data_IF_696853784547
#
_entry.id   IF_696853784547
#
_cell.length_a   1.000
_cell.length_b   1.000
_cell.length_c   1.000
_cell.angle_alpha   90.00
_cell.angle_beta   90.00
_cell.angle_gamma   90.00
#
_symmetry.space_group_name_H-M   'P 1'
#
loop_
_entity.id
_entity.type
_entity.pdbx_description
1 polymer ?
#
# COMPACT_ATOMS: atom_id res chain seq x y z
N UNK A 1 12.57 -5.53 41.95
CA UNK A 1 12.52 -4.98 40.25
C UNK A 1 11.99 -6.79 39.58
N UNK A 2 10.40 -6.35 39.28
CA UNK A 2 9.74 -8.08 38.68
C UNK A 2 10.18 -7.96 37.45
N UNK A 3 10.00 -9.01 36.38
CA UNK A 3 9.95 -9.07 35.62
C UNK A 3 8.92 -8.03 34.99
N UNK A 4 7.36 -8.31 35.79
CA UNK A 4 5.97 -7.72 35.09
C UNK A 4 6.27 -5.91 35.09
N UNK A 5 7.50 -5.60 35.70
CA UNK A 5 7.73 -4.23 35.63
C UNK A 5 8.12 -3.71 34.26
N UNK A 6 9.09 -4.55 33.56
CA UNK A 6 9.64 -4.94 32.23
C UNK A 6 9.41 -5.16 31.35
N UNK A 7 8.16 -6.06 31.33
CA UNK A 7 7.63 -6.72 30.01
C UNK A 7 6.19 -6.39 30.07
N UNK A 8 6.03 -5.87 29.01
CA UNK A 8 4.43 -5.19 28.96
C UNK A 8 4.09 -5.96 27.53
N UNK A 9 2.57 -6.26 27.79
CA UNK A 9 2.37 -7.00 26.13
C UNK A 9 1.91 -5.90 25.32
N UNK A 10 2.48 -5.77 24.27
CA UNK A 10 1.68 -5.12 23.47
C UNK A 10 0.38 -5.20 22.73
N UNK A 11 -0.74 -4.71 22.94
CA UNK A 11 -2.13 -5.14 23.13
C UNK A 11 -2.59 -4.80 21.22
N UNK A 12 -1.52 -3.66 20.42
CA UNK A 12 -1.75 -3.84 18.82
C UNK A 12 -2.20 -4.84 18.28
N UNK A 13 -1.85 -6.09 18.91
CA UNK A 13 -2.10 -7.37 17.67
C UNK A 13 -2.79 -7.95 18.41
N UNK A 14 -4.00 -7.83 19.04
CA UNK A 14 -5.08 -8.89 19.40
C UNK A 14 -6.48 -8.59 18.60
N UNK A 15 -6.56 -7.87 17.24
CA UNK A 15 -7.29 -7.80 16.34
C UNK A 15 -6.79 -7.87 14.97
N UNK A 16 -7.52 -8.86 14.00
CA UNK A 16 -7.55 -8.58 13.06
C UNK A 16 -7.28 -7.66 12.05
N UNK A 17 -6.25 -7.39 11.12
CA UNK A 17 -6.17 -6.35 10.26
C UNK A 17 -6.76 -6.41 9.10
N UNK A 18 -8.17 -4.72 8.92
CA UNK A 18 -8.36 -4.76 8.15
C UNK A 18 -8.39 -3.84 6.86
N UNK A 19 -7.85 -4.03 5.69
CA UNK A 19 -7.21 -2.87 4.90
C UNK A 19 -7.46 -1.96 5.01
N UNK A 20 -8.89 -1.89 4.45
CA UNK A 20 -8.95 -0.39 4.49
C UNK A 20 -9.26 0.04 5.40
N UNK A 21 -10.08 0.24 6.35
CA UNK A 21 -9.92 0.53 7.65
C UNK A 21 -8.63 0.93 8.32
N UNK A 22 -7.82 0.13 8.53
CA UNK A 22 -6.63 0.42 8.98
C UNK A 22 -5.20 1.13 8.36
N UNK A 23 -5.79 1.56 6.98
CA UNK A 23 -5.31 2.76 5.88
C UNK A 23 -4.28 3.57 6.04
N UNK A 24 -5.27 4.46 6.69
CA UNK A 24 -4.44 5.75 7.46
C UNK A 24 -4.29 5.71 9.09
N UNK A 25 -3.81 4.04 9.44
CA UNK A 25 -4.03 4.44 11.13
C UNK A 25 -2.32 4.51 10.96
N UNK A 26 -1.61 5.29 11.46
CA UNK A 26 -0.55 5.62 11.99
C UNK A 26 -0.14 4.52 13.40
N UNK A 27 -1.30 4.34 13.77
CA UNK A 27 -0.80 3.36 15.04
C UNK A 27 -1.04 1.95 14.76
N UNK A 28 -1.29 1.52 13.51
CA UNK A 28 -1.28 0.38 13.06
C UNK A 28 -0.17 0.25 12.31
N UNK A 29 0.60 1.41 12.08
CA UNK A 29 2.05 1.15 11.05
C UNK A 29 2.92 1.07 11.92
N UNK A 30 2.94 2.19 13.51
CA UNK A 30 4.07 1.96 14.26
C UNK A 30 4.25 0.96 14.81
N UNK A 31 3.30 0.01 15.09
CA UNK A 31 3.17 -1.01 15.83
C UNK A 31 3.83 -2.33 14.54
N UNK A 32 3.63 -1.91 13.35
CA UNK A 32 4.47 -3.35 12.28
C UNK A 32 5.49 -3.99 12.62
N UNK A 33 6.01 -4.79 12.83
CA UNK A 33 7.01 -5.74 13.37
C UNK A 33 7.54 -6.63 11.70
N UNK A 34 8.39 -5.70 11.04
CA UNK A 34 8.81 -6.89 10.32
C UNK A 34 9.80 -8.07 10.40
N UNK A 35 9.08 -8.92 9.89
CA UNK A 35 9.56 -10.30 10.28
C UNK A 35 10.48 -10.66 8.68
N UNK A 36 11.28 -11.68 8.82
CA UNK A 36 12.20 -12.08 8.04
C UNK A 36 11.80 -12.63 7.47
N UNK A 37 10.11 -13.35 7.07
CA UNK A 37 9.35 -13.91 5.55
C UNK A 37 8.94 -12.27 5.27
N UNK A 38 8.80 -11.48 5.60
CA UNK A 38 7.74 -9.92 5.40
C UNK A 38 9.20 -9.01 4.38
N UNK A 39 10.50 -9.35 5.04
CA UNK A 39 11.56 -8.29 4.54
C UNK A 39 12.13 -9.26 3.16
N UNK A 40 12.04 -10.41 3.12
CA UNK A 40 12.55 -10.60 2.06
C UNK A 40 11.43 -11.41 0.52
N UNK A 41 10.02 -11.10 1.26
CA UNK A 41 8.88 -10.57 0.31
C UNK A 41 9.47 -9.38 -0.10
N UNK A 42 9.72 -8.36 0.24
CA UNK A 42 9.81 -7.21 0.28
C UNK A 42 10.78 -6.73 -0.82
N UNK A 43 12.37 -7.65 -0.21
CA UNK A 43 13.23 -7.65 -1.24
C UNK A 43 12.97 -8.41 -2.94
N UNK A 44 11.93 -9.53 -2.81
CA UNK A 44 11.58 -9.98 -4.52
C UNK A 44 11.05 -8.77 -4.56
N UNK A 45 9.79 -7.88 -4.51
CA UNK A 45 9.20 -6.63 -5.30
C UNK A 45 9.93 -5.40 -5.66
N UNK A 46 11.16 -5.01 -4.35
CA UNK A 46 11.48 -4.27 -5.02
C UNK A 46 12.63 -4.82 -6.00
N UNK A 47 13.45 -6.15 -6.23
CA UNK A 47 13.56 -6.52 -7.44
C UNK A 47 12.86 -6.29 -8.93
N UNK A 48 11.40 -7.00 -8.48
CA UNK A 48 10.45 -7.48 -9.66
C UNK A 48 9.86 -5.83 -9.80
N UNK A 49 10.50 -5.28 -9.08
CA UNK A 49 9.93 -3.73 -9.64
C UNK A 49 10.62 -2.22 -10.11
N UNK A 50 11.76 -3.14 -10.04
CA UNK A 50 13.03 -2.02 -11.33
C UNK A 50 13.60 -3.03 -12.24
N UNK A 51 13.21 -4.03 -12.31
CA UNK A 51 13.73 -5.21 -13.40
C UNK A 51 12.80 -5.16 -15.00
N UNK A 52 13.21 -4.17 -16.12
CA UNK A 52 12.75 -3.77 -17.48
C UNK A 52 11.50 -4.99 -17.80
N UNK A 53 11.33 -5.96 -17.59
CA UNK A 53 10.20 -7.39 -17.93
C UNK A 53 9.81 -7.73 -16.04
N UNK A 54 8.98 -6.92 -15.44
CA UNK A 54 8.06 -7.05 -14.74
C UNK A 54 7.20 -7.83 -14.42
N UNK A 55 6.74 -8.77 -13.23
CA UNK A 55 5.52 -9.82 -13.17
C UNK A 55 4.80 -8.69 -12.84
N UNK A 56 3.50 -8.93 -13.76
CA UNK A 56 2.07 -8.01 -13.49
C UNK A 56 1.43 -7.95 -12.42
N UNK A 57 1.19 -8.96 -11.75
CA UNK A 57 0.74 -9.68 -10.63
C UNK A 57 1.65 -11.07 -9.34
N UNK A 58 1.23 -10.61 -8.41
CA UNK A 58 1.45 -11.63 -7.71
C UNK A 58 0.27 -12.11 -6.52
N UNK A 59 0.88 -13.05 -5.99
CA UNK A 59 -0.28 -13.89 -5.48
C UNK A 59 0.80 -14.25 -3.55
N UNK A 60 0.62 -13.27 -2.51
CA UNK A 60 0.99 -13.91 -1.15
C UNK A 60 0.36 -14.59 -0.38
N UNK A 61 0.73 -16.25 -0.50
CA UNK A 61 -0.13 -17.14 0.50
C UNK A 61 0.58 -17.58 1.90
N UNK A 62 -0.52 -17.84 2.71
CA UNK A 62 0.32 -17.72 3.87
C UNK A 62 -0.90 -17.97 5.31
N UNK A 63 -0.60 -19.00 6.33
CA UNK A 63 -1.91 -19.30 7.06
C UNK A 63 -2.53 -17.83 7.64
N UNK A 64 -3.58 -17.93 8.21
CA UNK A 64 -4.30 -17.05 9.04
C UNK A 64 -3.35 -16.61 9.92
N UNK A 65 -3.55 -15.06 10.14
CA UNK A 65 -2.54 -14.39 11.73
C UNK A 65 -1.44 -14.47 10.84
N UNK A 66 -0.59 -14.51 9.98
CA UNK A 66 0.92 -14.64 9.01
C UNK A 66 1.28 -13.06 8.74
N UNK A 67 0.53 -12.31 9.34
CA UNK A 67 0.51 -11.00 8.33
C UNK A 67 0.76 -10.23 7.34
N UNK A 68 0.06 -11.25 6.55
CA UNK A 68 -0.19 -10.73 5.17
C UNK A 68 -1.05 -9.49 5.00
N UNK A 69 -1.79 -9.03 5.40
CA UNK A 69 -2.87 -7.75 5.39
C UNK A 69 -1.86 -6.57 6.20
N UNK A 70 -1.11 -6.96 7.30
CA UNK A 70 -0.26 -6.17 7.84
C UNK A 70 0.74 -5.64 6.46
N UNK A 71 0.96 -6.19 6.13
CA UNK A 71 2.51 -6.45 5.12
C UNK A 71 2.11 -5.46 3.91
N UNK A 72 0.60 -5.96 3.49
CA UNK A 72 0.04 -5.22 2.19
C UNK A 72 0.49 -3.79 2.78
N UNK A 73 -0.29 -3.28 3.85
CA UNK A 73 -0.41 -1.95 4.26
C UNK A 73 0.79 -1.19 4.51
N UNK A 74 1.77 -2.12 5.15
CA UNK A 74 3.15 -1.69 5.14
C UNK A 74 3.90 -1.17 3.72
N UNK A 75 3.73 -2.32 2.56
CA UNK A 75 4.46 -1.93 1.34
C UNK A 75 3.55 -0.60 0.97
N UNK A 76 2.69 -0.65 0.88
CA UNK A 76 1.65 0.63 0.27
C UNK A 76 1.83 1.98 1.24
N UNK A 77 2.30 1.88 1.94
CA UNK A 77 2.93 3.06 2.65
C UNK A 77 4.64 3.37 2.65
N UNK A 78 5.37 2.44 1.96
CA UNK A 78 6.61 2.67 1.49
C UNK A 78 6.95 3.00 0.34
N UNK A 79 5.67 2.87 -0.66
CA UNK A 79 5.67 3.09 -1.65
C UNK A 79 4.51 4.36 -1.74
N UNK A 80 4.06 4.74 -1.01
CA UNK A 80 2.91 6.44 -0.58
C UNK A 80 4.33 7.73 -0.88
N UNK A 81 3.44 8.42 -1.01
CA UNK A 81 3.84 10.11 -0.86
C UNK A 81 5.00 10.30 -0.11
N UNK A 82 6.12 10.31 -0.34
CA UNK A 82 7.29 10.98 0.49
C UNK A 82 7.13 11.51 1.88
N UNK A 83 6.03 12.62 1.44
CA UNK A 83 5.62 13.38 2.60
C UNK A 83 4.95 13.35 3.97
N UNK A 84 3.95 11.62 3.68
CA UNK A 84 2.82 11.23 4.47
C UNK A 84 4.10 11.23 5.67
N UNK A 85 3.01 11.48 6.75
CA UNK A 85 3.40 11.09 7.81
C UNK A 85 3.49 9.22 8.27
N UNK A 86 3.08 8.82 7.72
CA UNK A 86 2.97 7.02 6.97
C UNK A 86 3.70 6.55 6.75
N UNK A 87 4.08 7.17 5.51
CA UNK A 87 4.97 6.83 4.72
C UNK A 87 6.65 7.35 5.32
N UNK A 88 6.89 8.17 6.09
CA UNK A 88 7.75 8.33 6.96
C UNK A 88 8.10 7.33 8.43
N UNK A 89 7.21 7.05 8.54
CA UNK A 89 6.51 5.90 9.73
C UNK A 89 7.43 4.48 9.30
N UNK A 90 6.40 4.17 7.92
CA UNK A 90 6.65 3.13 7.68
C UNK A 90 8.81 2.83 6.85
N UNK A 91 9.08 4.02 6.26
CA UNK A 91 10.36 3.80 6.26
C UNK A 91 10.86 3.57 7.52
N UNK A 92 11.16 4.65 8.57
CA UNK A 92 11.88 4.31 9.98
C UNK A 92 12.08 2.88 10.39
N UNK A 93 10.23 2.01 10.19
CA UNK A 93 10.58 0.67 10.52
C UNK A 93 11.31 -0.12 10.25
N UNK A 94 11.34 0.20 8.45
CA UNK A 94 12.11 -0.46 7.54
C UNK A 94 13.90 -0.35 7.83
N UNK A 95 13.94 1.32 8.10
CA UNK A 95 15.73 0.73 8.61
C UNK A 95 15.80 0.83 9.91
N UNK A 96 15.28 0.51 11.25
CA UNK A 96 15.45 0.32 12.04
C UNK A 96 15.45 -1.48 11.98
N UNK A 97 14.78 -2.07 11.17
CA UNK A 97 15.19 -3.41 11.37
C UNK A 97 16.75 -4.19 10.62
N UNK A 98 16.95 -5.23 11.18
CA UNK A 98 18.55 -5.53 11.07
C UNK A 98 19.05 -5.66 9.45
N UNK A 99 19.88 -5.25 8.81
CA UNK A 99 20.81 -5.21 7.33
C UNK A 99 19.54 -5.07 6.36
N UNK A 100 19.00 -3.91 6.65
CA UNK A 100 17.78 -3.48 5.72
C UNK A 100 18.52 -2.68 4.63
N UNK A 101 19.67 -1.84 5.08
CA UNK A 101 20.02 0.17 4.77
C UNK A 101 19.99 -0.26 3.62
N UNK A 102 20.40 -1.17 2.72
CA UNK A 102 20.33 -1.63 1.15
C UNK A 102 19.08 -1.49 0.82
N UNK A 103 18.14 -2.15 1.54
CA UNK A 103 16.61 -2.36 0.99
C UNK A 103 15.80 -0.86 1.43
N UNK A 104 16.20 0.05 2.13
CA UNK A 104 15.73 0.90 2.61
C UNK A 104 16.04 2.38 1.53
N UNK A 105 17.34 2.37 1.23
CA UNK A 105 17.37 2.82 0.07
C UNK A 105 17.16 2.78 -1.30
N UNK A 106 17.07 1.50 -1.81
CA UNK A 106 16.46 0.55 -2.68
C UNK A 106 14.79 1.07 -3.14
N UNK A 107 14.17 1.43 -1.82
CA UNK A 107 12.30 1.34 -1.70
C UNK A 107 12.44 3.41 -2.10
N UNK A 108 12.91 3.82 -1.09
CA UNK A 108 13.19 5.23 -0.98
C UNK A 108 13.87 6.00 -2.54
N UNK A 109 14.56 5.12 -3.42
CA UNK A 109 14.77 5.79 -4.65
C UNK A 109 13.65 5.77 -5.51
N UNK A 110 12.77 4.18 -5.31
CA UNK A 110 11.39 4.09 -6.36
C UNK A 110 10.00 5.64 -5.96
N UNK A 111 10.59 6.03 -4.99
CA UNK A 111 9.62 7.26 -4.51
C UNK A 111 10.27 8.60 -4.47
N UNK A 112 10.95 8.66 -4.27
CA UNK A 112 11.91 10.11 -4.11
C UNK A 112 11.98 11.14 -5.48
N UNK A 113 11.42 10.27 -6.39
CA UNK A 113 11.25 11.52 -7.77
C UNK A 113 9.79 11.79 -8.32
N UNK A 114 8.91 11.65 -7.07
CA UNK A 114 7.59 12.44 -7.47
C UNK A 114 6.93 12.22 -6.09
N UNK A 115 5.43 12.03 -6.35
CA UNK A 115 4.45 11.99 -5.28
C UNK A 115 4.12 10.09 -5.08
N UNK A 116 5.04 9.42 -5.19
CA UNK A 116 4.94 8.20 -4.69
C UNK A 116 3.97 7.29 -5.82
N UNK A 117 4.15 6.07 -5.83
CA UNK A 117 2.87 5.43 -6.41
C UNK A 117 1.18 5.38 -6.06
N UNK A 118 0.27 5.16 -7.11
CA UNK A 118 -0.77 5.49 -6.76
C UNK A 118 -1.71 3.91 -6.06
N UNK A 119 -0.84 3.81 -4.76
CA UNK A 119 -1.45 2.64 -4.08
C UNK A 119 -3.27 2.25 -3.72
N UNK A 120 -3.55 1.40 -4.21
CA UNK A 120 -4.80 0.75 -4.19
C UNK A 120 -4.90 -0.42 -3.47
N UNK A 121 -5.43 0.12 -2.21
CA UNK A 121 -5.74 -0.93 -1.21
C UNK A 121 -7.28 -1.27 -1.48
N UNK A 122 -8.03 -2.93 -1.39
CA UNK A 122 -9.36 -3.14 -1.62
C UNK A 122 -9.37 -4.97 -1.11
N UNK A 123 -10.62 -4.63 0.03
CA UNK A 123 -10.32 -5.76 0.56
C UNK A 123 -11.68 -6.60 -0.32
N UNK A 124 -11.82 -7.78 -0.67
CA UNK A 124 -12.73 -9.24 -1.21
C UNK A 124 -13.95 -8.59 -0.51
N UNK A 125 -15.36 -8.50 -0.67
CA UNK A 125 -16.89 -8.15 -0.60
C UNK A 125 -17.91 -8.29 -1.37
N UNK A 126 -18.97 -8.89 -1.11
CA UNK A 126 -20.16 -8.83 -2.24
C UNK A 126 -20.28 -7.93 -3.21
N UNK A 127 -19.59 -6.53 -3.15
CA UNK A 127 -19.58 -5.80 -4.00
C UNK A 127 -18.75 -6.35 -5.54
N UNK A 128 -19.04 -6.16 -6.95
CA UNK A 128 -18.22 -6.12 -8.18
C UNK A 128 -16.92 -5.50 -7.39
N UNK A 129 -15.66 -6.42 -7.97
CA UNK A 129 -14.31 -5.81 -8.01
C UNK A 129 -14.00 -4.69 -9.05
N UNK A 130 -14.43 -5.26 -10.09
CA UNK A 130 -14.72 -3.75 -11.23
C UNK A 130 -15.23 -2.65 -10.98
N UNK A 131 -16.41 -2.14 -9.76
CA UNK A 131 -16.78 -1.19 -9.19
C UNK A 131 -15.59 -0.85 -8.66
N UNK A 132 -15.61 -1.31 -7.13
CA UNK A 132 -14.86 -1.18 -6.48
C UNK A 132 -13.02 -0.68 -6.86
N UNK A 133 -12.54 -1.02 -7.53
CA UNK A 133 -11.17 -0.97 -8.16
C UNK A 133 -11.15 0.10 -8.69
N UNK A 134 -12.14 0.63 -9.50
CA UNK A 134 -12.47 1.58 -9.95
C UNK A 134 -12.70 3.07 -9.26
N UNK A 135 -13.62 2.59 -8.44
CA UNK A 135 -14.17 3.69 -7.27
C UNK A 135 -12.57 4.10 -6.67
N UNK A 136 -11.98 2.92 -5.98
CA UNK A 136 -10.69 3.20 -5.37
C UNK A 136 -9.56 4.17 -5.99
N UNK A 137 -9.18 3.81 -7.11
CA UNK A 137 -8.96 4.03 -8.38
C UNK A 137 -8.61 5.75 -8.10
N UNK A 138 -9.75 5.96 -8.42
CA UNK A 138 -10.76 7.45 -9.05
C UNK A 138 -10.35 8.49 -7.63
N UNK A 139 -10.49 7.90 -6.52
CA UNK A 139 -10.32 8.48 -5.32
C UNK A 139 -8.86 8.85 -4.89
N UNK A 140 -8.05 7.64 -5.36
CA UNK A 140 -6.98 7.91 -5.20
C UNK A 140 -5.64 9.00 -6.03
N UNK A 141 -6.46 8.43 -7.52
CA UNK A 141 -5.83 9.51 -8.11
C UNK A 141 -6.36 10.98 -8.00
N UNK A 142 -7.61 11.20 -7.69
CA UNK A 142 -8.01 12.43 -7.35
C UNK A 142 -6.91 12.82 -6.34
N UNK A 143 -6.62 12.43 -5.15
CA UNK A 143 -5.98 12.81 -4.39
C UNK A 143 -4.83 13.24 -4.46
N UNK A 144 -3.88 12.68 -5.37
CA UNK A 144 -2.92 12.44 -5.80
C UNK A 144 -2.64 13.80 -6.94
N UNK A 145 -3.67 13.88 -7.88
CA UNK A 145 -3.54 15.10 -8.58
C UNK A 145 -4.41 16.43 -7.92
N UNK A 146 -4.56 16.55 -6.63
CA UNK A 146 -5.29 17.68 -6.40
C UNK A 146 -3.70 18.09 -5.16
N UNK A 147 -2.44 17.50 -4.96
CA UNK A 147 -1.73 17.71 -4.32
C UNK A 147 -0.43 18.61 -5.68
N UNK A 148 -0.90 18.35 -6.38
CA UNK A 148 -0.13 19.01 -7.79
C UNK A 148 -0.48 20.02 -8.22
N UNK A 149 0.37 21.02 -8.51
CA UNK A 149 0.26 22.12 -9.27
C UNK A 149 -0.30 21.84 -10.97
N UNK A 150 0.19 20.51 -11.66
CA UNK A 150 -0.15 20.14 -13.31
C UNK A 150 -1.62 20.18 -13.15
N UNK A 151 -2.38 20.52 -14.26
CA UNK A 151 -3.86 19.77 -14.13
C UNK A 151 -3.64 17.79 -14.32
N UNK A 152 -5.10 17.85 -13.86
CA UNK A 152 -4.80 16.29 -13.80
C UNK A 152 -5.64 15.74 -15.44
N UNK A 153 -4.60 14.93 -15.80
CA UNK A 153 -4.46 14.25 -16.76
C UNK A 153 -6.23 13.29 -17.03
N UNK A 154 -6.69 13.21 -18.38
CA UNK A 154 -7.35 13.20 -18.69
C UNK A 154 -8.24 11.49 -18.58
N UNK A 155 -7.57 10.31 -18.08
CA UNK A 155 -7.42 9.39 -17.58
C UNK A 155 -8.26 9.73 -15.77
N UNK A 156 -7.61 10.52 -15.49
CA UNK A 156 -8.27 10.52 -13.65
C UNK A 156 -10.17 11.40 -14.14
N UNK A 157 -10.19 12.15 -15.27
CA UNK A 157 -11.71 12.43 -15.39
C UNK A 157 -12.40 11.55 -15.99
N UNK A 158 -11.81 10.85 -16.86
CA UNK A 158 -12.54 9.39 -16.83
C UNK A 158 -12.31 8.31 -16.32
N UNK A 159 -11.50 8.29 -15.24
CA UNK A 159 -11.83 7.44 -13.75
C UNK A 159 -13.20 7.64 -12.94
N UNK A 160 -13.12 9.08 -12.56
CA UNK A 160 -14.12 9.87 -12.27
C UNK A 160 -15.37 9.82 -12.43
N UNK A 161 -15.46 9.57 -14.14
CA UNK A 161 -16.44 9.73 -14.32
C UNK A 161 -17.80 7.84 -14.65
N UNK A 162 -16.60 6.70 -14.25
CA UNK A 162 -16.42 5.82 -14.10
C UNK A 162 -16.81 5.27 -13.11
N UNK A 163 -16.37 6.05 -11.69
CA UNK A 163 -16.61 5.61 -10.64
C UNK A 163 -18.21 6.36 -10.18
N UNK A 164 -18.70 6.98 -10.84
CA UNK A 164 -20.31 7.72 -10.42
C UNK A 164 -21.56 6.85 -11.15
N UNK A 165 -21.26 5.52 -12.21
CA UNK A 165 -21.73 4.87 -12.68
C UNK A 165 -22.66 4.46 -11.57
N UNK A 166 -23.89 3.80 -12.21
CA UNK A 166 -24.79 3.28 -11.30
C UNK A 166 -24.56 2.05 -11.04
N UNK A 167 -23.95 1.02 -12.32
CA UNK A 167 -23.49 0.01 -12.54
C UNK A 167 -21.76 -0.28 -12.49
N UNK A 168 -21.84 -1.77 -12.35
CA UNK A 168 -20.31 -2.06 -12.36
C UNK A 168 -19.76 -1.56 -13.75
N UNK A 169 -18.74 -0.88 -14.03
CA UNK A 169 -18.45 -0.83 -15.04
C UNK A 169 -17.47 -2.00 -15.93
N UNK A 170 -17.72 -1.87 -17.19
CA UNK A 170 -17.31 -3.47 -18.25
C UNK A 170 -15.91 -3.13 -18.33
N UNK A 171 -15.02 -4.84 -18.25
CA UNK A 171 -13.56 -4.07 -18.13
C UNK A 171 -13.10 -3.54 -19.69
N UNK A 172 -13.95 -3.46 -20.61
CA UNK A 172 -13.25 -2.88 -21.77
C UNK A 172 -13.51 -1.34 -21.36
N UNK A 173 -14.65 -1.03 -20.64
CA UNK A 173 -14.50 0.95 -20.15
C UNK A 173 -13.54 1.25 -19.56
N UNK A 174 -12.40 0.38 -18.64
CA UNK A 174 -11.58 0.51 -17.94
C UNK A 174 -10.19 0.35 -18.70
N UNK A 175 -10.46 -0.63 -19.27
CA UNK A 175 -9.15 -0.62 -20.16
C UNK A 175 -9.12 0.59 -20.85
N UNK A 176 -10.01 1.93 -21.59
CA UNK A 176 -10.34 2.44 -22.50
C UNK A 176 -9.68 3.47 -21.63
N UNK A 177 -9.45 3.56 -20.45
CA UNK A 177 -9.44 4.96 -19.53
C UNK A 177 -7.50 4.89 -19.54
N UNK A 178 -6.94 3.70 -19.59
CA UNK A 178 -5.37 3.59 -19.89
C UNK A 178 -4.83 3.73 -21.21
N UNK A 179 -5.86 3.83 -22.51
CA UNK A 179 -5.67 3.95 -23.57
C UNK A 179 -5.22 5.57 -24.16
#
# INVERSE_FOLDING_TARGET
MSLMDKVRVNTHYTRSVNLERDTDSLTVIEAYIPTSTALRTLHRMADALKADEHPRAWSLVGPYGSGKSSYAIFLAHLLGHPGAVTTKAANRILTQAENTAGLAVRITSMTQAGEGYCTVLITGSSESLARRLVRTLAAQAREIWARRKEPAPSIVNRLLRLAAQSGPPATSDILDCIQ
#
